data_IF_053075566771
#
_entry.id   IF_053075566771
#
_cell.length_a   1.000
_cell.length_b   1.000
_cell.length_c   1.000
_cell.angle_alpha   90.00
_cell.angle_beta   90.00
_cell.angle_gamma   90.00
#
_symmetry.space_group_name_H-M   'P 1'
#
loop_
_entity.id
_entity.type
_entity.pdbx_description
1 polymer ?
#
# COMPACT_ATOMS: atom_id res chain seq x y z
N UNK A 1 -2.59 0.56 4.35
CA UNK A 1 -2.05 -1.20 3.57
C UNK A 1 -0.57 -1.10 3.31
N UNK A 2 -0.11 -2.58 4.09
CA UNK A 2 1.30 -2.12 3.87
C UNK A 2 1.93 -2.44 2.47
N UNK A 3 1.48 -3.36 1.51
CA UNK A 3 1.69 -3.19 0.52
C UNK A 3 1.57 -2.26 -0.67
N UNK A 4 0.44 -1.62 -0.54
CA UNK A 4 0.47 0.25 -1.27
C UNK A 4 1.92 0.91 -0.96
N UNK A 5 2.76 0.78 0.29
CA UNK A 5 3.67 1.64 0.78
C UNK A 5 4.33 0.61 -0.07
N UNK A 6 4.90 -0.47 -0.48
CA UNK A 6 5.99 -1.21 -0.55
C UNK A 6 5.63 -0.77 -2.40
N UNK A 7 4.70 -0.92 -2.68
CA UNK A 7 4.47 -0.51 -4.19
C UNK A 7 4.58 0.80 -4.90
N UNK A 8 4.23 2.05 -3.77
CA UNK A 8 4.25 3.29 -4.24
C UNK A 8 6.06 3.80 -3.78
N UNK A 9 6.40 3.19 -2.80
CA UNK A 9 8.13 2.89 -3.00
C UNK A 9 8.85 2.50 -4.70
N UNK A 10 8.46 1.31 -4.81
CA UNK A 10 8.55 0.81 -6.40
C UNK A 10 8.04 1.80 -7.17
N UNK A 11 7.25 2.32 -7.33
CA UNK A 11 6.88 3.02 -8.62
C UNK A 11 7.55 4.21 -8.82
N UNK A 12 8.17 4.94 -7.43
CA UNK A 12 8.88 5.91 -7.33
C UNK A 12 10.36 5.90 -7.65
N UNK A 13 10.88 4.69 -7.47
CA UNK A 13 12.01 3.94 -7.86
C UNK A 13 12.38 3.83 -9.25
N UNK A 14 10.95 3.47 -9.64
CA UNK A 14 10.86 3.45 -11.59
C UNK A 14 10.46 4.08 -12.06
N UNK A 15 9.71 4.71 -11.80
CA UNK A 15 9.12 6.02 -12.65
C UNK A 15 10.26 7.51 -12.17
N UNK A 16 11.37 7.50 -12.33
CA UNK A 16 12.20 8.77 -11.43
C UNK A 16 11.51 9.99 -11.59
N UNK A 17 11.77 10.27 -12.71
CA UNK A 17 11.03 11.35 -13.67
C UNK A 17 9.14 11.68 -13.52
N UNK A 18 8.57 10.88 -12.90
CA UNK A 18 7.13 11.02 -12.68
C UNK A 18 6.59 10.61 -11.13
N UNK A 19 7.52 10.83 -10.20
CA UNK A 19 7.49 10.07 -8.85
C UNK A 19 6.42 9.93 -8.69
N UNK A 20 5.99 11.48 -8.53
CA UNK A 20 4.70 11.47 -7.70
C UNK A 20 3.30 11.10 -8.51
N UNK A 21 3.43 11.15 -9.65
CA UNK A 21 2.11 10.49 -11.08
C UNK A 21 1.90 8.83 -10.78
N UNK A 22 3.43 8.30 -10.63
CA UNK A 22 3.24 6.61 -10.44
C UNK A 22 3.14 6.10 -9.12
N UNK A 23 3.73 7.04 -7.94
CA UNK A 23 2.93 6.76 -6.44
C UNK A 23 1.15 6.86 -7.00
N UNK A 24 0.43 7.77 -7.06
CA UNK A 24 -0.39 8.19 -7.47
C UNK A 24 -1.08 6.82 -7.85
N UNK A 25 -0.85 6.95 -9.46
CA UNK A 25 -1.28 5.77 -10.12
C UNK A 25 -1.54 4.55 -9.34
N UNK A 26 -0.23 4.22 -8.97
CA UNK A 26 -0.08 2.68 -8.63
C UNK A 26 -1.14 2.38 -7.08
N UNK A 27 -1.33 3.51 -5.34
CA UNK A 27 -1.83 3.32 -5.18
C UNK A 27 -4.05 3.59 -5.25
N UNK A 28 -3.90 4.60 -6.51
CA UNK A 28 -5.32 4.42 -6.87
C UNK A 28 -5.67 2.81 -7.94
N UNK A 29 -4.98 2.05 -8.00
CA UNK A 29 -4.99 0.86 -8.95
C UNK A 29 -5.29 -0.16 -8.04
N UNK A 30 -4.64 -0.38 -6.99
CA UNK A 30 -4.59 -1.43 -5.92
C UNK A 30 -6.08 -0.69 -4.97
N UNK A 31 -6.26 0.41 -4.86
CA UNK A 31 -7.61 0.62 -4.03
C UNK A 31 -9.27 0.05 -4.70
N UNK A 32 -8.76 0.70 -6.43
CA UNK A 32 -9.80 0.14 -6.99
C UNK A 32 -10.04 -1.20 -7.43
N UNK A 33 -9.00 -1.66 -7.83
CA UNK A 33 -8.92 -3.35 -7.57
C UNK A 33 -9.70 -4.02 -6.41
N UNK A 34 -9.00 -3.69 -4.98
CA UNK A 34 -9.38 -4.40 -4.32
C UNK A 34 -10.99 -4.01 -3.95
N UNK A 35 -11.65 -2.82 -4.16
CA UNK A 35 -13.10 -2.41 -4.08
C UNK A 35 -13.87 -3.67 -5.03
N UNK A 36 -13.01 -3.83 -6.20
CA UNK A 36 -14.00 -4.67 -7.51
C UNK A 36 -13.26 -5.92 -7.30
N UNK A 37 -12.68 -6.61 -6.79
CA UNK A 37 -12.31 -7.75 -6.67
C UNK A 37 -11.64 -8.12 -5.48
N UNK A 38 -12.00 -9.65 -4.50
CA UNK A 38 -11.24 -9.62 -3.55
C UNK A 38 -9.91 -10.43 -3.96
N UNK A 39 -8.48 -10.23 -3.81
CA UNK A 39 -7.59 -10.73 -3.89
C UNK A 39 -6.84 -11.98 -2.93
N UNK A 40 -6.60 -12.33 -3.64
CA UNK A 40 -5.84 -13.68 -2.36
C UNK A 40 -4.25 -12.53 -2.39
N UNK A 41 -4.01 -12.82 -1.13
CA UNK A 41 -2.46 -12.33 -0.06
C UNK A 41 -1.51 -12.51 -1.31
N UNK A 42 -1.34 -14.16 -2.19
CA UNK A 42 -0.61 -14.75 -2.99
C UNK A 42 -0.25 -13.94 -4.01
N UNK A 43 -1.61 -13.22 -4.90
CA UNK A 43 -1.75 -12.22 -5.65
C UNK A 43 -1.02 -11.12 -5.81
N UNK A 44 -0.93 -10.83 -4.19
CA UNK A 44 -0.24 -9.01 -4.47
C UNK A 44 1.16 -9.07 -3.89
N UNK A 45 1.84 -10.60 -3.04
CA UNK A 45 3.01 -10.54 -2.80
C UNK A 45 3.84 -11.19 -4.28
N UNK A 46 3.06 -11.65 -5.21
CA UNK A 46 3.75 -12.13 -6.58
C UNK A 46 3.84 -11.03 -7.25
N UNK A 47 2.94 -10.12 -7.12
CA UNK A 47 2.85 -8.71 -8.12
C UNK A 47 4.18 -7.87 -7.53
N UNK A 48 4.22 -7.96 -5.84
CA UNK A 48 5.71 -7.21 -5.38
C UNK A 48 6.64 -7.54 -6.34
N UNK A 49 6.94 -8.82 -5.95
CA UNK A 49 8.06 -9.72 -6.22
C UNK A 49 8.51 -9.47 -7.56
N UNK A 50 7.56 -9.23 -9.00
CA UNK A 50 8.28 -9.12 -10.22
C UNK A 50 8.00 -7.93 -10.50
N UNK A 51 7.51 -7.09 -9.65
CA UNK A 51 7.89 -5.38 -9.75
C UNK A 51 9.14 -4.96 -9.37
N UNK A 52 9.17 -5.44 -8.03
CA UNK A 52 10.92 -5.41 -7.55
C UNK A 52 12.06 -5.68 -8.75
N UNK A 53 11.82 -7.22 -9.14
CA UNK A 53 12.79 -7.94 -10.03
C UNK A 53 12.92 -6.51 -11.15
N UNK A 54 11.82 -6.28 -11.69
CA UNK A 54 11.87 -5.41 -12.94
C UNK A 54 12.17 -3.84 -12.73
N UNK A 55 12.56 -3.29 -11.29
CA UNK A 55 13.18 -2.48 -11.12
C UNK A 55 14.45 -2.57 -10.76
N UNK A 56 15.06 -3.70 -10.62
CA UNK A 56 16.46 -3.95 -10.23
C UNK A 56 17.23 -3.89 -11.99
N UNK A 57 16.41 -4.70 -12.82
CA UNK A 57 16.66 -5.06 -14.29
C UNK A 57 16.68 -3.37 -14.84
N UNK A 58 15.65 -2.39 -14.26
CA UNK A 58 15.62 -1.05 -14.85
C UNK A 58 16.58 0.00 -13.98
N UNK A 59 16.90 -0.43 -13.11
CA UNK A 59 17.91 0.55 -11.75
C UNK A 59 18.31 1.86 -12.68
N UNK A 60 18.90 1.70 -13.75
CA UNK A 60 19.68 3.01 -14.61
C UNK A 60 18.94 3.30 -15.72
N UNK A 61 17.39 3.11 -15.96
CA UNK A 61 16.66 3.37 -17.38
C UNK A 61 15.14 4.22 -16.13
N UNK A 62 15.31 5.67 -16.80
CA UNK A 62 13.35 5.79 -16.03
C UNK A 62 12.82 5.66 -17.33
N UNK A 63 11.60 4.83 -16.46
CA UNK A 63 10.49 4.02 -16.99
C UNK A 63 9.57 5.17 -16.95
N UNK A 64 8.87 4.99 -18.43
CA UNK A 64 7.81 5.99 -19.02
C UNK A 64 6.52 5.54 -17.87
N UNK A 65 5.81 6.77 -17.17
CA UNK A 65 4.45 6.46 -16.38
C UNK A 65 3.79 5.15 -17.63
N UNK A 66 3.30 5.51 -18.90
CA UNK A 66 2.77 4.54 -19.41
C UNK A 66 3.23 3.11 -19.81
N UNK A 67 4.59 2.70 -19.25
CA UNK A 67 4.91 1.79 -19.90
C UNK A 67 4.66 0.75 -18.11
N UNK A 68 4.84 1.74 -17.00
CA UNK A 68 4.65 1.74 -16.14
C UNK A 68 3.38 1.09 -15.32
N UNK A 69 2.72 2.27 -16.21
CA UNK A 69 1.08 1.54 -15.80
C UNK A 69 0.95 0.05 -16.62
N UNK A 70 1.22 0.10 -17.63
CA UNK A 70 0.80 -1.26 -18.65
C UNK A 70 1.60 -2.27 -17.53
N UNK A 71 2.91 -2.10 -16.89
CA UNK A 71 3.31 -3.33 -16.68
C UNK A 71 2.61 -3.65 -15.54
N UNK A 72 2.47 -2.54 -14.41
CA UNK A 72 1.54 -2.87 -13.55
C UNK A 72 0.21 -3.67 -13.84
N UNK A 73 -0.56 -3.35 -14.79
CA UNK A 73 -1.71 -4.01 -15.13
C UNK A 73 -1.41 -5.75 -15.09
N UNK A 74 -0.72 -5.83 -16.31
CA UNK A 74 -0.31 -6.90 -16.69
C UNK A 74 0.04 -7.90 -15.93
N UNK A 75 1.31 -6.97 -14.88
CA UNK A 75 1.51 -8.43 -13.52
C UNK A 75 0.45 -8.74 -12.98
N UNK A 76 -0.37 -8.00 -12.30
CA UNK A 76 -1.56 -7.78 -11.19
C UNK A 76 -2.79 -8.81 -12.06
N UNK A 77 -3.00 -8.80 -13.09
CA UNK A 77 -3.86 -9.87 -14.10
C UNK A 77 -3.34 -10.87 -13.94
N UNK A 78 -1.89 -11.35 -14.38
CA UNK A 78 -1.71 -12.59 -14.80
C UNK A 78 -1.09 -13.22 -13.05
N UNK A 79 -1.14 -12.30 -11.89
CA UNK A 79 -0.95 -12.86 -10.47
C UNK A 79 -1.83 -13.47 -9.81
N UNK A 80 -3.44 -12.34 -10.29
CA UNK A 80 -4.56 -12.97 -9.83
C UNK A 80 -5.00 -13.90 -10.78
N UNK A 81 -5.21 -14.29 -11.65
CA UNK A 81 -5.27 -15.34 -11.97
C UNK A 81 -4.52 -16.53 -11.80
N UNK A 82 -3.12 -16.53 -11.26
CA UNK A 82 -2.55 -17.88 -11.00
C UNK A 82 -2.63 -18.26 -9.66
N UNK A 83 -3.13 -17.06 -8.65
CA UNK A 83 -3.67 -17.23 -7.02
C UNK A 83 -5.05 -18.08 -6.90
N UNK A 84 -5.54 -17.38 -8.26
CA UNK A 84 -7.47 -18.19 -8.39
C UNK A 84 -7.47 -19.49 -9.18
N UNK A 85 -7.55 -20.57 -8.67
CA UNK A 85 -7.76 -21.77 -9.64
C UNK A 85 -8.98 -21.73 -10.83
N UNK A 86 -9.86 -20.33 -10.30
CA UNK A 86 -11.56 -20.76 -11.16
C UNK A 86 -12.18 -19.33 -11.45
N UNK A 87 -11.87 -18.46 -11.41
CA UNK A 87 -12.72 -17.51 -11.39
C UNK A 87 -12.17 -15.97 -11.96
N UNK A 88 -11.28 -15.85 -12.31
CA UNK A 88 -10.37 -14.30 -12.52
C UNK A 88 -10.06 -14.15 -14.44
N UNK A 89 -10.83 -13.51 -15.05
CA UNK A 89 -10.76 -13.66 -16.30
C UNK A 89 -10.19 -11.93 -16.64
N UNK A 90 -9.76 -11.57 -18.07
CA UNK A 90 -9.24 -10.17 -17.94
C UNK A 90 -10.54 -9.20 -18.23
N UNK A 91 -11.30 -9.67 -18.85
CA UNK A 91 -12.61 -8.85 -18.33
C UNK A 91 -13.17 -8.41 -17.40
N UNK A 92 -12.40 -9.13 -16.28
CA UNK A 92 -12.99 -8.21 -14.82
C UNK A 92 -12.37 -6.98 -14.77
N UNK A 93 -11.22 -6.68 -15.48
CA UNK A 93 -10.29 -5.64 -15.28
C UNK A 93 -10.89 -4.48 -15.85
N UNK A 94 -11.93 -4.68 -16.31
CA UNK A 94 -12.64 -3.72 -17.36
C UNK A 94 -12.81 -2.12 -16.68
N UNK A 95 -13.50 -2.59 -15.82
CA UNK A 95 -14.13 -1.34 -14.97
C UNK A 95 -12.53 -0.36 -14.45
N UNK A 96 -11.03 -0.84 -13.81
CA UNK A 96 -10.56 -0.55 -13.84
C UNK A 96 -9.83 0.80 -14.69
N UNK A 97 -10.19 0.63 -16.23
CA UNK A 97 -9.88 1.17 -17.12
C UNK A 97 -10.64 2.43 -17.35
N UNK A 98 -11.98 2.83 -16.95
CA UNK A 98 -12.86 3.34 -16.69
C UNK A 98 -12.14 4.83 -15.98
N UNK A 99 -11.39 4.45 -14.61
CA UNK A 99 -10.89 5.57 -13.99
C UNK A 99 -10.06 6.18 -14.71
N UNK A 100 -10.34 7.35 -14.24
CA UNK A 100 -9.95 8.44 -15.08
C UNK A 100 -7.94 8.90 -15.12
N UNK A 101 -7.82 8.21 -13.79
CA UNK A 101 -6.36 8.39 -13.40
C UNK A 101 -5.65 7.48 -14.16
N UNK A 102 -6.39 5.93 -14.01
CA UNK A 102 -5.69 4.81 -14.48
C UNK A 102 -5.49 4.78 -15.83
N UNK A 103 -6.29 5.23 -16.82
CA UNK A 103 -6.64 5.55 -18.21
C UNK A 103 -5.49 6.85 -18.85
N UNK A 104 -5.39 7.78 -18.12
CA UNK A 104 -4.31 9.05 -18.05
C UNK A 104 -3.05 8.47 -18.06
N UNK A 105 -2.74 7.55 -17.05
CA UNK A 105 -1.36 6.92 -16.90
C UNK A 105 -1.40 5.89 -17.88
N UNK A 106 -2.02 5.00 -18.59
CA UNK A 106 -1.93 4.39 -19.35
C UNK A 106 -1.55 4.17 -20.68
N UNK A 107 -1.56 5.98 -21.33
CA UNK A 107 -1.17 6.02 -22.43
C UNK A 107 -1.65 6.00 -23.77
N UNK A 108 -2.67 5.05 -23.47
CA UNK A 108 -4.18 4.51 -24.59
C UNK A 108 -4.84 4.96 -25.31
N UNK A 109 -4.77 6.88 -25.08
CA UNK A 109 -5.81 7.39 -26.02
C UNK A 109 -5.98 7.38 -27.42
N UNK A 110 -4.88 7.03 -28.04
CA UNK A 110 -4.84 6.77 -29.73
C UNK A 110 -4.97 5.25 -29.99
N UNK A 111 -4.89 4.53 -29.39
CA UNK A 111 -5.32 3.02 -29.55
C UNK A 111 -6.42 2.45 -29.26
N UNK A 112 -7.38 3.56 -28.24
CA UNK A 112 -8.72 3.30 -28.42
C UNK A 112 -9.25 4.18 -29.54
N UNK A 113 -8.77 5.13 -29.75
CA UNK A 113 -9.27 5.69 -31.40
C UNK A 113 -9.09 4.99 -32.38
N UNK A 114 -7.98 4.26 -32.75
CA UNK A 114 -7.76 3.85 -33.96
C UNK A 114 -8.92 2.26 -33.51
N UNK A 115 -8.88 1.76 -32.58
CA UNK A 115 -9.70 0.62 -32.38
C UNK A 115 -11.28 0.40 -32.30
N UNK A 116 -11.62 1.58 -31.66
CA UNK A 116 -12.99 2.29 -31.82
C UNK A 116 -12.95 2.33 -33.72
N UNK A 117 -12.65 3.34 -34.51
CA UNK A 117 -12.43 3.33 -35.92
C UNK A 117 -12.20 1.92 -36.52
N UNK A 118 -11.56 0.92 -36.24
CA UNK A 118 -11.58 -0.54 -37.27
C UNK A 118 -12.95 -0.69 -36.41
N UNK A 119 -14.18 -1.13 -35.45
CA UNK A 119 -15.12 -1.29 -35.50
C UNK A 119 -16.06 -0.96 -35.90
N UNK A 120 -16.35 0.71 -36.25
CA UNK A 120 -17.45 1.32 -36.76
C UNK A 120 -17.17 0.95 -38.13
N UNK A 121 -16.01 0.64 -38.76
CA UNK A 121 -15.45 0.80 -40.29
C UNK A 121 -16.20 -0.53 -40.23
N UNK A 122 -16.38 -1.50 -39.85
CA UNK A 122 -16.29 -2.95 -39.81
C UNK A 122 -17.62 -3.01 -39.68
N UNK A 123 -18.78 -2.03 -39.41
CA UNK A 123 -20.18 -2.34 -38.71
C UNK A 123 -20.74 -1.01 -39.19
N UNK A 124 -22.14 -1.02 -39.82
CA UNK A 124 -23.00 -0.36 -40.65
C UNK A 124 -23.90 0.92 -39.53
N UNK A 125 -22.73 1.84 -38.47
CA UNK A 125 -23.25 2.72 -37.98
C UNK A 125 -22.03 3.52 -37.97
N UNK A 126 -22.65 4.83 -37.85
CA UNK A 126 -22.06 6.03 -39.01
C UNK A 126 -20.54 6.34 -38.02
N UNK A 127 -19.97 7.08 -38.85
CA UNK A 127 -18.85 7.64 -38.78
C UNK A 127 -18.80 9.11 -37.46
N UNK A 128 -18.24 8.76 -36.31
CA UNK A 128 -18.27 9.95 -35.57
C UNK A 128 -17.19 10.53 -36.00
N UNK A 129 -16.98 12.25 -36.50
CA UNK A 129 -16.27 12.93 -36.95
C UNK A 129 -15.42 13.33 -36.70
N UNK A 130 -13.65 13.50 -36.95
CA UNK A 130 -12.39 13.36 -36.85
C UNK A 130 -12.52 14.68 -35.70
N UNK A 131 -13.69 15.52 -35.42
CA UNK A 131 -12.96 17.32 -34.21
C UNK A 131 -13.14 16.23 -32.66
N UNK A 132 -12.40 15.00 -32.94
CA UNK A 132 -12.57 14.87 -31.07
C UNK A 132 -10.96 14.95 -30.53
N UNK A 133 -10.19 15.64 -31.18
CA UNK A 133 -8.72 16.07 -30.46
C UNK A 133 -8.87 16.88 -29.23
N UNK A 134 -9.81 17.64 -28.29
CA UNK A 134 -10.72 17.87 -27.60
C UNK A 134 -11.15 17.26 -27.13
N UNK A 135 -11.73 15.70 -26.80
CA UNK A 135 -12.21 14.66 -26.01
C UNK A 135 -11.88 14.96 -24.37
N UNK A 136 -12.94 15.85 -23.76
CA UNK A 136 -12.81 15.28 -22.37
C UNK A 136 -12.70 14.08 -21.94
N UNK A 137 -11.63 13.89 -20.79
CA UNK A 137 -11.12 12.16 -20.70
C UNK A 137 -12.51 11.53 -19.73
N UNK A 138 -13.14 12.17 -19.32
CA UNK A 138 -14.55 11.36 -18.87
C UNK A 138 -15.87 10.92 -20.11
N UNK A 139 -15.86 11.90 -21.25
CA UNK A 139 -16.50 11.07 -22.11
C UNK A 139 -15.78 10.28 -22.83
N UNK A 140 -14.30 10.19 -23.15
CA UNK A 140 -13.64 8.91 -23.59
C UNK A 140 -13.97 7.57 -23.16
N UNK A 141 -13.87 7.88 -22.07
CA UNK A 141 -13.58 6.46 -20.97
C UNK A 141 -15.16 5.92 -21.10
N UNK A 142 -15.68 6.93 -20.76
CA UNK A 142 -17.72 6.79 -20.41
C UNK A 142 -18.04 5.90 -21.87
N UNK A 143 -18.01 6.52 -23.16
CA UNK A 143 -17.87 5.79 -24.27
C UNK A 143 -17.32 4.90 -24.85
N UNK A 144 -15.87 4.53 -24.55
CA UNK A 144 -15.63 3.07 -25.14
C UNK A 144 -15.68 1.81 -25.03
N UNK A 145 -16.22 1.18 -25.64
CA UNK A 145 -16.86 -0.08 -25.71
C UNK A 145 -16.34 -1.20 -24.99
N UNK A 146 -16.74 -1.43 -23.85
CA UNK A 146 -16.10 -2.67 -23.12
C UNK A 146 -14.80 -3.83 -24.21
N UNK A 147 -15.61 -4.30 -25.04
CA UNK A 147 -14.54 -5.11 -26.74
C UNK A 147 -13.22 -4.51 -26.87
N UNK A 148 -13.31 -3.14 -26.96
CA UNK A 148 -11.88 -2.33 -26.91
C UNK A 148 -11.22 -2.33 -26.29
N UNK A 149 -11.50 -2.17 -24.76
CA UNK A 149 -10.71 -2.43 -23.78
C UNK A 149 -10.72 -3.58 -23.30
N UNK A 150 -11.19 -4.46 -23.65
CA UNK A 150 -11.02 -5.67 -23.39
C UNK A 150 -9.23 -6.39 -24.49
N UNK A 151 -9.93 -6.14 -25.70
CA UNK A 151 -8.58 -6.05 -26.55
C UNK A 151 -7.30 -5.50 -25.95
N UNK A 152 -7.29 -4.24 -25.19
CA UNK A 152 -6.37 -3.66 -24.83
C UNK A 152 -5.61 -4.45 -23.30
N UNK A 153 -6.28 -4.53 -22.75
CA UNK A 153 -6.25 -5.40 -21.28
C UNK A 153 -5.38 -7.18 -21.78
N UNK A 154 -5.96 -7.82 -23.27
CA UNK A 154 -5.53 -8.42 -23.37
C UNK A 154 -4.15 -8.31 -23.95
N UNK A 155 -4.00 -7.35 -24.37
CA UNK A 155 -2.56 -6.85 -25.06
C UNK A 155 -1.57 -7.20 -23.88
N UNK A 156 -1.77 -5.88 -23.08
CA UNK A 156 -1.32 -5.69 -22.00
C UNK A 156 -0.40 -7.18 -21.33
N UNK A 157 -1.76 -7.80 -20.95
CA UNK A 157 -1.30 -9.50 -20.24
C UNK A 157 -0.17 -10.19 -20.86
N UNK A 158 -0.64 -9.85 -22.42
CA UNK A 158 0.37 -10.91 -23.43
C UNK A 158 1.71 -10.65 -22.94
N UNK A 159 1.73 -8.95 -23.22
CA UNK A 159 2.80 -8.39 -23.44
C UNK A 159 4.06 -8.28 -22.11
N UNK A 160 3.18 -8.14 -21.37
CA UNK A 160 3.81 -8.69 -19.63
C UNK A 160 3.77 -10.26 -19.45
N UNK A 161 3.33 -11.29 -19.69
CA UNK A 161 3.60 -12.38 -19.61
C UNK A 161 5.08 -12.80 -20.94
N UNK A 162 5.00 -12.18 -21.87
CA UNK A 162 5.77 -12.79 -22.49
C UNK A 162 7.18 -11.90 -21.89
N UNK A 163 7.31 -11.27 -21.40
CA UNK A 163 8.57 -10.63 -20.64
C UNK A 163 8.84 -11.40 -19.06
N UNK A 164 8.15 -11.93 -18.79
CA UNK A 164 8.46 -12.83 -17.98
C UNK A 164 8.53 -14.28 -18.12
N UNK A 165 9.18 -14.25 -19.46
CA UNK A 165 9.12 -15.77 -20.04
C UNK A 165 8.20 -16.88 -19.79
N UNK A 166 7.18 -16.26 -20.15
CA UNK A 166 5.65 -16.97 -19.74
C UNK A 166 6.14 -17.65 -18.43
N UNK A 167 6.65 -17.33 -17.26
CA UNK A 167 6.70 -17.89 -16.19
C UNK A 167 5.92 -16.92 -15.24
N UNK A 168 4.88 -17.50 -14.21
CA UNK A 168 4.26 -16.72 -13.15
C UNK A 168 4.29 -17.58 -12.09
N UNK A 169 5.17 -17.38 -10.89
CA UNK A 169 4.96 -18.12 -10.25
C UNK A 169 5.84 -17.06 -8.63
N UNK A 170 5.16 -17.53 -7.38
CA UNK A 170 5.83 -17.69 -5.89
C UNK A 170 6.06 -18.18 -5.20
N UNK A 171 7.46 -18.43 -5.17
CA UNK A 171 7.86 -19.22 -3.99
C UNK A 171 8.47 -18.32 -2.69
N UNK A 172 8.23 -19.29 -1.74
CA UNK A 172 9.22 -18.60 -0.29
C UNK A 172 10.05 -18.31 -0.57
N UNK A 173 11.42 -18.71 -0.88
CA UNK A 173 12.60 -18.37 -1.16
C UNK A 173 12.96 -17.18 -2.19
N UNK A 174 11.79 -17.07 -3.20
CA UNK A 174 11.30 -15.54 -4.16
C UNK A 174 10.98 -14.30 -2.81
N UNK A 175 9.97 -15.00 -2.16
CA UNK A 175 9.80 -13.78 -1.05
C UNK A 175 10.92 -13.36 0.24
N UNK A 176 11.53 -14.66 0.81
CA UNK A 176 13.17 -14.27 1.55
C UNK A 176 13.75 -13.19 1.05
N UNK A 177 14.30 -13.49 -0.59
CA UNK A 177 15.10 -12.78 -1.61
C UNK A 177 14.82 -11.23 -1.75
N UNK A 178 13.25 -11.03 -1.95
CA UNK A 178 12.71 -10.27 -2.33
C UNK A 178 12.16 -9.24 -0.94
N UNK A 179 11.37 -9.13 -0.07
CA UNK A 179 10.80 -8.63 0.56
C UNK A 179 11.48 -8.15 1.70
N UNK A 180 12.72 -9.00 2.17
CA UNK A 180 13.66 -8.35 3.34
C UNK A 180 14.45 -7.37 2.47
N UNK A 181 14.80 -7.10 1.74
CA UNK A 181 15.44 -6.31 0.95
C UNK A 181 14.70 -4.94 1.12
N UNK A 182 13.49 -5.13 0.38
CA UNK A 182 12.19 -4.14 0.00
C UNK A 182 11.92 -3.30 1.33
N UNK A 183 12.01 -4.74 2.44
CA UNK A 183 11.42 -3.74 4.07
C UNK A 183 12.44 -3.27 4.46
N UNK A 184 13.56 -3.13 4.73
CA UNK A 184 14.52 -2.31 5.11
C UNK A 184 14.54 -1.19 4.07
N UNK A 185 14.85 -1.13 3.05
CA UNK A 185 14.38 0.63 2.38
C UNK A 185 13.19 1.32 2.38
N UNK A 186 12.26 0.82 2.92
CA UNK A 186 10.99 1.59 3.10
C UNK A 186 10.97 2.82 4.28
N UNK A 187 10.58 3.46 4.37
CA UNK A 187 10.46 4.49 5.13
C UNK A 187 10.15 4.14 6.85
N UNK A 188 9.16 3.13 7.17
CA UNK A 188 8.46 2.36 8.33
C UNK A 188 8.17 1.44 8.19
N UNK A 189 9.74 0.66 8.11
CA UNK A 189 9.59 -0.85 8.31
C UNK A 189 9.45 -1.55 9.36
N UNK A 190 9.21 -1.30 10.62
CA UNK A 190 8.28 -2.01 12.02
C UNK A 190 6.64 -2.50 11.55
N UNK A 191 6.10 -0.95 10.80
CA UNK A 191 4.75 -1.14 10.71
C UNK A 191 4.29 -2.33 9.52
N UNK A 192 4.88 -2.10 8.34
CA UNK A 192 4.95 -3.58 7.39
C UNK A 192 5.57 -4.69 7.68
N UNK A 193 6.45 -4.88 8.44
CA UNK A 193 6.46 -5.98 9.14
C UNK A 193 5.42 -6.74 9.84
N UNK A 194 4.74 -5.94 10.58
CA UNK A 194 3.69 -6.38 11.90
C UNK A 194 3.14 -6.63 11.01
N UNK A 195 2.33 -6.13 9.93
CA UNK A 195 0.83 -6.41 9.02
C UNK A 195 1.71 -7.96 8.24
N UNK A 196 2.62 -7.73 7.91
CA UNK A 196 2.89 -8.67 7.04
C UNK A 196 2.59 -10.04 7.82
N UNK A 197 4.05 -9.90 9.29
CA UNK A 197 3.57 -11.28 9.94
C UNK A 197 2.06 -11.17 9.90
N UNK A 198 0.85 -10.81 10.69
CA UNK A 198 -0.35 -10.92 10.88
C UNK A 198 -0.88 -11.62 9.67
N UNK A 199 -0.93 -10.65 8.33
CA UNK A 199 -1.09 -11.91 7.08
C UNK A 199 -0.67 -12.81 6.96
N UNK A 200 0.08 -13.41 7.40
CA UNK A 200 1.03 -14.32 6.75
C UNK A 200 1.15 -15.69 7.94
N UNK A 201 0.34 -14.95 9.33
CA UNK A 201 0.11 -15.78 10.16
C UNK A 201 -1.25 -17.00 10.01
N UNK A 202 -2.13 -16.22 9.09
CA UNK A 202 -2.99 -17.31 8.53
C UNK A 202 -2.95 -18.35 7.80
N UNK A 203 -1.21 -18.23 6.96
CA UNK A 203 -1.18 -19.52 6.40
C UNK A 203 -0.20 -20.56 7.46
N UNK A 204 0.02 -19.81 8.44
CA UNK A 204 1.14 -20.83 9.23
C UNK A 204 0.69 -22.28 9.35
N UNK A 205 1.66 -23.19 9.22
CA UNK A 205 1.15 -24.51 8.97
C UNK A 205 0.69 -24.93 7.45
N UNK A 206 0.86 -24.49 6.68
CA UNK A 206 0.45 -24.89 5.26
C UNK A 206 1.66 -25.67 4.60
N UNK A 207 3.07 -24.94 4.64
CA UNK A 207 4.39 -24.92 3.90
C UNK A 207 5.34 -24.77 4.32
N UNK A 208 6.47 -25.08 5.08
CA UNK A 208 7.58 -25.47 5.68
C UNK A 208 8.27 -24.49 5.31
N UNK A 209 8.61 -24.00 4.17
CA UNK A 209 9.24 -22.44 3.30
C UNK A 209 8.69 -21.30 3.99
N UNK A 210 7.01 -21.38 3.47
CA UNK A 210 6.62 -20.01 4.30
C UNK A 210 6.54 -20.17 5.80
N UNK A 211 6.77 -21.03 6.87
CA UNK A 211 7.41 -20.97 8.27
C UNK A 211 8.50 -20.59 8.52
N UNK A 212 9.32 -20.84 7.72
CA UNK A 212 10.57 -20.48 7.84
C UNK A 212 10.57 -18.71 7.38
N UNK A 213 10.25 -18.37 6.42
CA UNK A 213 10.20 -17.17 5.61
C UNK A 213 9.70 -16.20 7.46
N UNK A 214 8.29 -16.84 7.86
CA UNK A 214 7.27 -16.22 8.86
C UNK A 214 8.76 -15.62 9.84
N UNK A 215 9.11 -16.78 10.39
CA UNK A 215 10.23 -16.58 11.68
C UNK A 215 11.18 -15.52 11.14
N UNK A 216 11.76 -15.79 10.05
CA UNK A 216 13.15 -14.63 9.62
C UNK A 216 12.24 -13.18 9.30
N UNK A 217 10.43 -13.00 9.33
CA UNK A 217 9.99 -12.12 9.84
C UNK A 217 10.21 -11.08 11.32
N UNK A 218 9.45 -12.32 12.27
CA UNK A 218 9.54 -11.96 13.64
C UNK A 218 10.83 -11.80 14.06
N UNK A 219 11.83 -12.52 13.27
CA UNK A 219 13.06 -11.76 13.95
C UNK A 219 13.53 -10.42 13.38
N UNK A 220 13.25 -9.76 13.09
CA UNK A 220 13.40 -8.86 12.06
C UNK A 220 12.68 -7.82 12.64
N UNK A 221 11.23 -8.04 13.23
CA UNK A 221 10.60 -7.51 14.19
C UNK A 221 10.99 -7.26 15.37
N UNK A 222 11.69 -7.52 15.71
CA UNK A 222 12.57 -7.85 17.54
C UNK A 222 13.58 -7.09 17.18
N UNK A 223 13.84 -6.86 16.05
CA UNK A 223 14.88 -6.18 16.01
C UNK A 223 14.48 -4.69 15.80
N UNK A 224 13.38 -4.53 15.17
CA UNK A 224 12.89 -2.88 15.14
C UNK A 224 11.81 -2.62 16.05
N UNK A 225 11.42 -3.25 16.53
CA UNK A 225 10.43 -2.94 18.03
C UNK A 225 11.31 -1.76 19.07
N UNK A 226 12.87 -2.35 19.23
CA UNK A 226 13.50 -1.58 20.11
C UNK A 226 13.38 0.42 19.55
N UNK A 227 13.90 0.51 18.45
CA UNK A 227 13.66 2.02 17.82
C UNK A 227 12.56 2.40 18.06
N UNK A 228 11.68 1.52 17.37
CA UNK A 228 10.14 2.37 17.32
C UNK A 228 9.91 2.16 18.78
N UNK A 229 9.72 1.62 19.72
CA UNK A 229 9.61 1.78 21.02
C UNK A 229 10.21 3.53 21.72
N UNK A 230 11.39 3.27 21.52
CA UNK A 230 12.23 4.27 21.60
C UNK A 230 12.05 5.78 21.03
N UNK A 231 11.08 5.94 19.62
CA UNK A 231 10.51 6.91 18.81
C UNK A 231 9.36 6.88 19.88
N UNK A 232 8.24 6.52 20.33
CA UNK A 232 7.41 6.60 20.66
C UNK A 232 7.37 7.15 22.67
N UNK A 233 8.74 6.94 22.66
CA UNK A 233 9.08 7.45 24.11
C UNK A 233 9.56 9.08 24.03
N UNK A 234 10.03 9.39 22.87
CA UNK A 234 10.59 10.42 22.76
C UNK A 234 8.87 11.50 22.29
N UNK A 235 8.08 10.79 21.81
CA UNK A 235 7.04 11.35 21.34
C UNK A 235 6.26 11.43 22.53
N UNK A 236 6.18 11.08 23.89
CA UNK A 236 5.67 10.97 25.08
C UNK A 236 6.30 12.15 26.04
N UNK A 237 7.51 11.64 25.68
CA UNK A 237 8.41 13.02 26.59
C UNK A 237 8.25 14.48 26.03
N UNK A 238 8.27 14.65 24.62
CA UNK A 238 8.18 15.91 24.23
C UNK A 238 6.25 16.35 24.96
N UNK A 239 5.61 15.72 24.92
CA UNK A 239 4.23 16.12 24.88
C UNK A 239 4.38 16.42 26.64
N UNK A 240 5.01 15.31 27.74
CA UNK A 240 5.20 16.08 28.99
C UNK A 240 5.79 16.55 28.88
N UNK A 241 6.83 17.44 28.58
CA UNK A 241 8.15 18.70 28.77
C UNK A 241 6.83 19.92 27.98
N UNK A 242 6.35 19.82 26.68
CA UNK A 242 5.38 20.78 26.30
C UNK A 242 3.69 21.16 27.83
N UNK A 243 3.73 20.18 28.10
CA UNK A 243 2.50 20.52 29.22
C UNK A 243 2.92 20.97 30.25
N UNK A 244 4.36 20.57 30.87
CA UNK A 244 4.78 21.57 31.88
C UNK A 244 5.41 22.77 31.45
N UNK A 245 5.64 23.45 30.09
CA UNK A 245 6.10 24.43 30.52
C UNK A 245 4.49 25.35 29.97
N UNK A 246 3.63 25.00 30.11
CA UNK A 246 2.16 25.98 29.48
C UNK A 246 1.62 26.02 31.69
N UNK A 247 2.23 24.69 32.05
CA UNK A 247 1.66 24.87 33.58
C UNK A 247 2.64 26.18 34.62
N UNK A 248 1.61 27.04 34.47
CA UNK A 248 2.26 28.01 35.38
C UNK A 248 2.56 27.97 37.00
N UNK A 249 4.26 27.52 36.92
CA UNK A 249 4.44 27.32 38.01
C UNK A 249 4.01 27.80 39.89
N UNK A 250 2.57 27.50 39.88
CA UNK A 250 2.13 28.11 41.06
C UNK A 250 0.32 27.78 41.42
N UNK A 251 -0.26 26.44 41.22
CA UNK A 251 -1.06 25.78 41.17
C UNK A 251 -1.14 24.46 41.87
N UNK A 252 -1.08 24.19 43.03
CA UNK A 252 -1.82 23.11 43.54
C UNK A 252 -1.59 21.68 43.02
N UNK A 253 -0.51 21.00 44.11
CA UNK A 253 0.06 19.41 43.71
C UNK A 253 -1.23 18.48 44.13
N UNK A 254 -2.70 18.67 44.05
CA UNK A 254 -3.57 18.05 44.15
C UNK A 254 -4.54 18.39 44.06
N UNK A 255 -5.11 18.06 42.68
CA UNK A 255 -6.00 17.71 41.69
C UNK A 255 -6.34 18.84 40.28
N UNK A 256 -5.16 18.55 40.07
CA UNK A 256 -5.39 19.51 38.90
C UNK A 256 -5.46 18.05 37.75
N UNK A 257 -6.64 17.97 37.17
CA UNK A 257 -6.62 16.78 35.57
C UNK A 257 -5.71 16.97 34.97
N UNK A 258 -4.85 17.98 34.72
CA UNK A 258 -3.67 17.78 33.67
C UNK A 258 -2.59 17.05 34.39
N UNK A 259 -2.34 17.52 35.24
CA UNK A 259 -1.22 16.61 36.40
C UNK A 259 -1.70 15.12 36.46
N UNK A 260 -2.74 14.97 36.15
CA UNK A 260 -3.07 13.67 36.33
C UNK A 260 -2.41 12.78 35.30
N UNK A 261 -2.73 13.13 33.82
CA UNK A 261 -2.62 12.57 32.49
C UNK A 261 -0.96 12.77 32.22
N UNK A 262 -0.16 13.96 33.00
CA UNK A 262 1.29 13.80 32.49
C UNK A 262 2.07 12.56 33.65
N UNK A 263 1.12 11.98 34.60
CA UNK A 263 1.57 11.62 35.86
C UNK A 263 1.50 9.95 34.79
N UNK A 264 0.46 9.73 34.71
CA UNK A 264 -0.23 8.27 33.80
C UNK A 264 0.89 8.65 31.97
N UNK A 265 0.79 9.44 31.90
CA UNK A 265 2.15 9.40 30.32
C UNK A 265 4.05 8.83 30.87
N UNK A 266 4.12 9.57 32.20
CA UNK A 266 5.05 9.11 32.90
C UNK A 266 5.52 7.88 32.94
N UNK A 267 4.62 7.17 34.13
CA UNK A 267 4.29 6.03 34.02
C UNK A 267 4.54 4.86 33.24
N UNK A 268 3.52 5.43 31.64
CA UNK A 268 4.21 4.72 30.44
C UNK A 268 6.07 4.39 29.87
N UNK A 269 6.42 5.91 30.09
CA UNK A 269 7.84 6.48 29.42
C UNK A 269 8.60 5.57 30.44
N UNK A 270 8.18 5.39 31.91
CA UNK A 270 9.17 4.70 32.67
C UNK A 270 8.97 3.68 32.23
N UNK A 271 7.38 2.22 32.14
CA UNK A 271 7.81 1.13 31.33
C UNK A 271 7.99 0.74 30.43
N UNK A 272 8.24 1.60 29.19
CA UNK A 272 8.87 1.57 28.33
C UNK A 272 10.53 1.35 28.56
N UNK A 273 11.25 2.42 29.25
CA UNK A 273 12.56 2.49 29.76
C UNK A 273 12.93 1.35 30.60
N UNK A 274 11.75 0.60 31.20
CA UNK A 274 12.48 -0.41 32.36
C UNK A 274 12.02 -1.41 31.28
N UNK A 275 11.68 -1.62 30.43
CA UNK A 275 11.25 -2.83 29.84
C UNK A 275 10.14 -3.52 30.16
N UNK A 276 9.22 -3.22 30.93
CA UNK A 276 7.99 -3.81 31.47
C UNK A 276 6.72 -3.74 30.73
N UNK A 277 6.99 -2.54 29.40
CA UNK A 277 6.10 -2.58 28.56
C UNK A 277 7.07 -2.55 27.44
N UNK A 278 6.82 -3.64 26.61
CA UNK A 278 7.24 -4.70 25.17
C UNK A 278 6.80 -4.33 24.05
N UNK A 279 5.66 -3.67 23.52
CA UNK A 279 4.73 -3.84 22.60
C UNK A 279 4.35 -2.55 22.33
N UNK A 280 3.89 -2.19 21.10
CA UNK A 280 3.08 -0.75 20.61
C UNK A 280 1.71 -1.12 20.93
N UNK A 281 1.02 -1.92 20.82
CA UNK A 281 -0.08 -2.26 21.07
C UNK A 281 -0.50 -1.99 22.77
N UNK A 282 0.85 -2.37 24.04
CA UNK A 282 0.28 -2.53 25.16
C UNK A 282 0.96 -1.05 25.56
N UNK A 283 0.92 -0.10 24.85
CA UNK A 283 1.44 1.35 25.06
C UNK A 283 0.45 1.96 24.59
N UNK A 284 -0.31 2.23 23.54
CA UNK A 284 -1.87 2.65 22.95
C UNK A 284 -2.81 1.95 23.66
N UNK A 285 -3.15 0.48 24.18
CA UNK A 285 -3.75 0.16 25.47
C UNK A 285 -3.80 0.77 26.72
N UNK A 286 -2.89 1.00 27.18
CA UNK A 286 -2.86 2.08 28.31
C UNK A 286 -2.58 3.53 28.25
N UNK A 287 -2.32 4.19 26.80
CA UNK A 287 -2.82 5.80 26.50
C UNK A 287 -4.41 5.66 26.11
N UNK A 288 -5.15 5.00 25.60
CA UNK A 288 -6.31 4.83 25.56
C UNK A 288 -7.12 4.38 26.92
N UNK A 289 -6.70 4.11 27.99
CA UNK A 289 -6.90 3.88 29.37
C UNK A 289 -6.78 5.55 30.40
N UNK A 290 -6.37 6.19 30.07
CA UNK A 290 -5.99 7.29 30.20
C UNK A 290 -7.43 8.47 30.46
N UNK A 291 -7.99 8.76 31.65
CA UNK A 291 -9.47 9.30 31.75
C UNK A 291 -8.71 10.70 31.18
N UNK A 292 -9.13 11.28 30.05
CA UNK A 292 -8.56 12.46 29.58
C UNK A 292 -9.84 13.29 29.90
N UNK A 293 -10.48 14.24 31.14
CA UNK A 293 -10.88 15.16 31.19
C UNK A 293 -11.22 16.30 30.26
N UNK A 294 -10.30 16.75 29.87
CA UNK A 294 -10.10 18.48 28.41
C UNK A 294 -10.29 17.45 27.33
N UNK A 295 -11.17 18.03 26.99
CA UNK A 295 -11.23 17.20 25.19
C UNK A 295 -10.56 18.10 24.28
N UNK A 296 -9.65 19.06 24.52
CA UNK A 296 -8.49 19.73 23.86
C UNK A 296 -7.25 19.75 24.32
N UNK A 297 -6.69 18.96 25.21
CA UNK A 297 -5.74 18.13 25.69
C UNK A 297 -4.94 17.46 24.41
N UNK A 298 -3.81 18.26 24.28
CA UNK A 298 -2.84 17.86 23.01
C UNK A 298 -2.52 16.43 22.78
N UNK A 299 -2.33 15.44 24.19
CA UNK A 299 -2.98 14.27 24.26
C UNK A 299 -3.44 13.39 23.58
N UNK A 300 -4.51 13.89 23.49
CA UNK A 300 -5.72 13.09 22.45
C UNK A 300 -5.27 13.19 20.93
N UNK A 301 -4.94 14.36 20.35
CA UNK A 301 -4.04 14.25 19.09
C UNK A 301 -3.08 13.33 18.84
N UNK A 302 -1.81 13.47 20.01
CA UNK A 302 -0.69 12.20 19.81
C UNK A 302 -1.46 11.16 20.26
N UNK A 303 -2.35 10.52 20.98
CA UNK A 303 -3.17 9.16 20.89
C UNK A 303 -3.63 9.24 19.39
N UNK A 304 -4.18 9.90 18.71
CA UNK A 304 -4.83 9.52 17.45
C UNK A 304 -4.03 9.63 16.44
N UNK A 305 -2.53 10.14 16.55
CA UNK A 305 -1.70 9.91 15.89
C UNK A 305 -1.19 8.98 16.00
N UNK A 306 -0.65 8.49 16.74
CA UNK A 306 0.08 6.75 17.29
C UNK A 306 -1.33 5.59 16.84
N UNK A 307 -2.41 6.14 17.05
CA UNK A 307 -2.94 4.97 16.61
C UNK A 307 -3.22 5.00 15.17
N UNK A 308 -3.31 6.20 14.55
CA UNK A 308 -3.89 6.24 13.64
C UNK A 308 -2.27 5.72 12.44
N UNK A 309 -0.59 5.50 12.95
CA UNK A 309 0.42 5.14 12.66
C UNK A 309 0.78 3.74 13.17
N UNK A 310 0.35 3.52 14.17
CA UNK A 310 0.36 2.27 14.37
C UNK A 310 -0.98 0.84 14.62
N UNK A 311 -1.97 1.50 14.77
CA UNK A 311 -2.86 0.65 14.78
C UNK A 311 -4.12 0.52 13.26
N UNK A 312 -4.27 0.80 12.82
CA UNK A 312 -4.80 1.18 11.35
C UNK A 312 -4.35 -0.49 10.62
N UNK A 313 -5.04 -1.42 11.68
CA UNK A 313 -4.60 -2.50 11.27
C UNK A 313 -5.81 -3.19 12.43
N UNK A 314 -7.34 -2.98 11.98
CA UNK A 314 -8.62 -3.72 12.10
C UNK A 314 -9.58 -4.16 11.27
N UNK A 315 -9.71 -5.23 10.76
CA UNK A 315 -10.46 -5.44 10.15
C UNK A 315 -12.03 -5.17 10.52
N UNK A 316 -12.71 -4.31 10.38
CA UNK A 316 -14.17 -4.27 10.24
C UNK A 316 -14.75 -5.12 9.20
N UNK A 317 -14.97 -6.36 9.35
CA UNK A 317 -15.98 -7.61 8.88
C UNK A 317 -16.99 -7.15 8.71
#
# INVERSE_FOLDING_TARGET
>A
MWHIDILQYLARKICNSNQNKAAQFIARFIHLAEQEMEFEVLAILGFVKDLYLYSKKNQNRDVPLSEFARRCIGLFILHAKYSDDYQIYVSDFISLLKDKIIFSALGIQKEVIELNEYLYANGQLKKISPSLFSINFKKLTSATPNKVLLRILLRIEREVFFSLQHKVSLTANDLNQILLPLIYEIKEPYLVITQLIDLLKQFKHREAPLNQFILELEKIEDKLITPTMSEICLQLEEYVSTANQNSNAYANFFYNPENYCINEVLKIIEGIQKKTIRDVDSILKKLFEINISNPNDPLIDKIQTLDAQYKNIVFEV
#
